data_IF_942671270568
#
_entry.id   IF_942671270568
#
_cell.length_a   1.000
_cell.length_b   1.000
_cell.length_c   1.000
_cell.angle_alpha   90.00
_cell.angle_beta   90.00
_cell.angle_gamma   90.00
#
_symmetry.space_group_name_H-M   'P 1'
#
loop_
_entity.id
_entity.type
_entity.pdbx_description
1 polymer ?
#
# COMPACT_ATOMS: atom_id res chain seq x y z
N UNK A 1 16.68 3.20 -4.69
CA UNK A 1 15.69 3.74 -4.01
C UNK A 1 15.47 4.44 -3.19
N UNK A 2 14.45 5.81 -3.26
CA UNK A 2 14.62 6.66 -2.34
C UNK A 2 13.31 7.02 -2.08
N UNK A 3 13.05 5.80 -0.53
CA UNK A 3 12.07 5.57 0.79
C UNK A 3 12.75 6.83 1.69
N UNK A 4 12.00 7.76 2.11
CA UNK A 4 12.74 8.64 3.34
C UNK A 4 12.33 8.38 4.39
N UNK A 5 11.24 7.74 4.64
CA UNK A 5 10.80 7.35 6.51
C UNK A 5 9.61 6.47 5.94
N UNK A 6 10.01 5.58 7.13
CA UNK A 6 8.73 4.55 7.14
C UNK A 6 7.70 4.69 8.46
N UNK A 7 6.57 4.61 8.22
CA UNK A 7 5.74 4.76 9.81
C UNK A 7 4.86 3.71 9.98
N UNK A 8 4.61 2.80 10.97
CA UNK A 8 3.86 2.21 10.65
C UNK A 8 2.79 1.77 11.93
N UNK A 9 1.38 1.60 11.56
CA UNK A 9 0.45 1.52 12.62
C UNK A 9 -0.31 -0.33 12.21
N UNK A 10 -1.19 -1.01 13.02
CA UNK A 10 -1.34 -2.26 13.25
C UNK A 10 -1.64 -3.12 11.76
N UNK A 11 -1.93 -2.69 11.45
CA UNK A 11 -1.78 -3.31 8.96
C UNK A 11 -1.37 -2.31 8.24
N UNK A 12 -0.85 -1.22 8.84
CA UNK A 12 -0.35 -0.22 7.80
C UNK A 12 1.22 -0.17 7.64
N UNK A 13 2.08 0.55 6.52
CA UNK A 13 3.05 1.06 6.14
C UNK A 13 2.74 2.58 5.31
N UNK A 14 3.18 3.28 6.02
CA UNK A 14 3.38 4.48 5.35
C UNK A 14 4.32 5.21 5.37
N UNK A 15 4.99 5.79 3.84
CA UNK A 15 6.36 6.39 3.83
C UNK A 15 6.13 7.19 2.96
N UNK A 16 7.06 7.97 2.63
CA UNK A 16 7.49 9.68 1.92
C UNK A 16 7.74 8.94 0.55
N UNK A 17 7.18 9.76 -0.64
CA UNK A 17 7.47 9.45 -2.15
C UNK A 17 7.11 10.81 -2.60
N UNK A 18 8.42 11.29 -3.40
CA UNK A 18 8.06 12.56 -4.20
C UNK A 18 7.08 13.78 -3.18
N UNK A 19 7.25 13.94 -1.92
CA UNK A 19 6.85 14.97 -1.07
C UNK A 19 5.25 14.44 -0.92
N UNK A 20 5.14 13.39 -0.83
CA UNK A 20 3.24 12.72 -1.02
C UNK A 20 3.90 11.92 0.11
N UNK A 21 2.85 11.68 1.13
CA UNK A 21 2.63 10.52 1.79
C UNK A 21 1.92 9.40 1.76
N UNK A 22 2.66 8.57 1.10
CA UNK A 22 2.01 7.09 0.37
C UNK A 22 1.54 6.08 1.29
N UNK A 23 0.41 5.70 1.93
CA UNK A 23 0.14 4.57 2.67
C UNK A 23 -0.44 3.14 1.61
N UNK A 24 0.26 1.86 2.51
CA UNK A 24 0.20 0.93 2.10
C UNK A 24 -0.85 -0.02 3.63
N UNK A 25 -1.92 -0.45 2.86
CA UNK A 25 -2.71 -1.12 4.12
C UNK A 25 -3.24 -2.25 4.01
N UNK A 26 -3.00 -3.56 4.90
CA UNK A 26 -3.45 -4.49 4.46
C UNK A 26 -5.00 -4.82 5.77
N UNK A 27 -5.71 -5.07 4.84
CA UNK A 27 -7.57 -5.10 5.07
C UNK A 27 -7.63 -6.75 5.23
N UNK A 28 -8.69 -7.49 5.71
CA UNK A 28 -8.81 -8.84 5.82
C UNK A 28 -8.68 -9.55 4.49
N UNK A 29 -9.14 -9.17 3.19
CA UNK A 29 -8.95 -9.66 1.96
C UNK A 29 -8.56 -8.94 1.06
N UNK A 30 -7.54 -7.88 1.27
CA UNK A 30 -7.20 -6.82 0.23
C UNK A 30 -6.47 -6.10 0.82
N UNK A 31 -5.24 -5.34 -0.65
CA UNK A 31 -3.97 -4.99 0.24
C UNK A 31 -4.52 -3.39 -0.59
N UNK A 32 -4.12 -2.26 0.04
CA UNK A 32 -4.54 -0.81 -0.67
C UNK A 32 -3.54 -0.13 -0.68
N UNK A 33 -3.10 0.43 -1.70
CA UNK A 33 -2.23 1.50 -2.02
C UNK A 33 -2.73 2.81 -2.34
N UNK A 34 -2.73 3.75 -1.60
CA UNK A 34 -2.88 4.80 -1.76
C UNK A 34 -2.08 6.15 -1.33
N UNK A 35 -2.15 7.54 -1.62
CA UNK A 35 -1.75 9.04 -1.55
C UNK A 35 -2.68 8.63 0.27
N UNK A 36 -2.28 9.52 1.17
CA UNK A 36 -2.94 10.03 2.29
C UNK A 36 -3.26 11.37 1.93
N UNK A 37 -4.41 12.06 1.64
CA UNK A 37 -4.61 13.35 1.43
C UNK A 37 -5.39 14.10 2.85
N UNK A 38 -4.38 15.26 3.36
CA UNK A 38 -4.94 15.80 4.50
C UNK A 38 -5.78 16.99 4.03
N UNK A 39 -7.21 17.04 4.35
CA UNK A 39 -7.71 17.88 4.05
C UNK A 39 -7.55 19.17 5.50
N UNK A 40 -7.17 20.66 5.40
CA UNK A 40 -7.58 21.33 6.12
C UNK A 40 -8.77 21.36 6.86
N UNK A 41 -9.76 20.46 6.95
CA UNK A 41 -10.73 20.43 7.88
C UNK A 41 -10.66 19.23 8.41
N UNK A 42 -10.58 18.82 9.58
CA UNK A 42 -10.53 17.49 10.51
C UNK A 42 -11.36 16.46 10.48
N UNK A 43 -11.42 15.84 9.18
CA UNK A 43 -12.09 14.63 9.13
C UNK A 43 -11.13 13.42 9.12
N UNK A 44 -10.12 13.54 9.54
CA UNK A 44 -9.47 11.83 9.58
C UNK A 44 -8.46 11.74 8.50
N UNK A 45 -7.70 11.00 8.41
CA UNK A 45 -6.92 10.92 7.27
C UNK A 45 -7.92 10.03 6.22
N UNK A 46 -7.67 10.78 5.22
CA UNK A 46 -8.50 10.68 3.66
C UNK A 46 -7.25 9.72 2.54
N UNK A 47 -7.97 8.79 1.97
CA UNK A 47 -7.08 8.36 0.84
C UNK A 47 -7.80 9.08 -0.05
N UNK A 48 -6.70 9.07 -1.20
CA UNK A 48 -6.79 9.60 -2.37
C UNK A 48 -7.62 8.49 -2.93
N UNK A 49 -8.34 9.15 -4.19
CA UNK A 49 -9.15 8.42 -5.12
C UNK A 49 -9.04 7.68 -6.18
N UNK A 50 -7.47 8.04 -6.31
CA UNK A 50 -6.62 6.81 -7.38
C UNK A 50 -6.52 6.26 -6.10
N UNK A 51 -6.50 4.82 -6.69
CA UNK A 51 -5.66 3.58 -5.76
C UNK A 51 -5.24 2.22 -6.53
N UNK A 52 -4.30 1.87 -5.92
CA UNK A 52 -4.18 0.32 -6.35
C UNK A 52 -4.51 -0.71 -5.60
N UNK A 53 -5.31 -1.74 -5.58
CA UNK A 53 -5.48 -2.69 -4.81
C UNK A 53 -5.32 -3.88 -5.32
N UNK A 54 -4.58 -4.61 -4.50
CA UNK A 54 -4.30 -6.38 -4.36
C UNK A 54 -5.90 -6.93 -3.99
N UNK A 55 -6.22 -7.85 -4.76
CA UNK A 55 -7.37 -8.83 -4.38
C UNK A 55 -8.07 -10.05 -5.22
N UNK A 56 -7.76 -11.33 -4.78
CA UNK A 56 -8.48 -12.50 -5.40
C UNK A 56 -7.05 -12.76 -6.08
N UNK A 57 -5.89 -12.50 -6.17
CA UNK A 57 -5.20 -12.82 -6.79
C UNK A 57 -4.89 -11.76 -8.15
N UNK A 58 -5.11 -10.63 -8.10
CA UNK A 58 -5.04 -9.34 -8.69
C UNK A 58 -4.93 -7.85 -8.64
N UNK A 59 -4.54 -6.78 -9.51
CA UNK A 59 -4.12 -6.03 -9.00
C UNK A 59 -4.87 -5.11 -9.74
N UNK A 60 -5.40 -3.97 -9.33
CA UNK A 60 -6.51 -3.19 -9.89
C UNK A 60 -6.39 -1.70 -9.90
N UNK A 61 -6.64 -1.09 -10.31
CA UNK A 61 -6.41 0.54 -10.63
C UNK A 61 -7.95 1.18 -10.26
N UNK A 62 -8.42 1.48 -8.70
CA UNK A 62 -9.53 2.08 -8.92
C UNK A 62 -9.55 3.85 -8.96
N UNK A 63 -10.61 4.18 -9.28
CA UNK A 63 -10.45 5.71 -9.75
C UNK A 63 -12.11 6.11 -9.66
N UNK A 64 -12.30 7.24 -9.97
CA UNK A 64 -13.77 7.71 -10.14
C UNK A 64 -14.68 7.21 -11.28
N UNK A 65 -13.82 6.52 -12.19
CA UNK A 65 -14.18 6.03 -13.25
C UNK A 65 -14.26 4.75 -13.20
N UNK A 66 -14.26 4.03 -12.29
CA UNK A 66 -14.10 2.38 -11.72
C UNK A 66 -12.81 1.89 -11.52
N UNK A 67 -13.11 0.29 -11.58
CA UNK A 67 -12.26 -0.70 -11.43
C UNK A 67 -11.67 -1.38 -12.64
N UNK A 68 -10.38 -0.54 -12.68
CA UNK A 68 -9.46 -1.87 -13.78
C UNK A 68 -8.69 -3.04 -13.43
N UNK A 69 -8.94 -3.75 -13.62
CA UNK A 69 -7.67 -4.64 -13.36
C UNK A 69 -6.09 -4.36 -14.60
N UNK A 70 -5.18 -4.63 -14.06
CA UNK A 70 -3.29 -3.80 -14.25
C UNK A 70 -3.51 -5.52 -15.08
N UNK A 71 -2.81 -5.34 -16.29
CA UNK A 71 -2.62 -6.87 -17.03
C UNK A 71 -0.92 -7.12 -16.81
N UNK A 72 0.14 -6.29 -16.58
CA UNK A 72 1.43 -6.31 -15.98
C UNK A 72 2.02 -5.80 -14.53
N UNK A 73 1.41 -6.59 -13.63
CA UNK A 73 1.20 -5.67 -12.15
C UNK A 73 2.55 -5.69 -11.81
N UNK A 74 3.70 -6.61 -12.34
CA UNK A 74 4.95 -7.25 -11.52
C UNK A 74 5.92 -6.24 -11.30
N UNK A 75 6.07 -5.00 -11.25
CA UNK A 75 6.58 -3.85 -10.77
C UNK A 75 5.55 -3.40 -10.15
N UNK A 76 4.63 -3.42 -9.51
CA UNK A 76 3.84 -2.93 -8.75
C UNK A 76 3.96 -3.98 -7.23
N UNK A 77 3.98 -5.08 -7.61
CA UNK A 77 4.18 -6.63 -6.46
C UNK A 77 6.07 -6.35 -6.11
N UNK A 78 6.53 -6.30 -7.24
CA UNK A 78 8.29 -6.31 -6.37
C UNK A 78 8.56 -4.96 -5.89
N UNK A 79 7.87 -3.93 -6.32
CA UNK A 79 7.77 -2.91 -5.53
C UNK A 79 7.11 -2.84 -3.96
N UNK A 80 6.35 -3.79 -3.46
CA UNK A 80 5.72 -3.83 -2.41
C UNK A 80 6.83 -4.52 -1.98
N UNK A 81 7.25 -5.45 -2.20
CA UNK A 81 7.94 -6.69 -1.65
C UNK A 81 9.23 -6.02 -1.58
N UNK A 82 9.84 -5.23 -2.07
CA UNK A 82 11.10 -4.36 -1.72
C UNK A 82 10.50 -3.18 -0.62
N UNK A 83 9.40 -2.93 -0.29
CA UNK A 83 8.95 -1.97 0.55
C UNK A 83 8.60 -2.59 2.24
N UNK A 84 8.09 -3.80 2.19
CA UNK A 84 8.20 -5.06 3.02
C UNK A 84 8.77 -5.36 3.75
N UNK A 85 10.13 -5.62 2.47
CA UNK A 85 11.24 -6.18 3.23
C UNK A 85 12.21 -4.85 4.34
N UNK A 86 11.80 -3.96 4.11
CA UNK A 86 12.63 -2.92 4.91
C UNK A 86 12.38 -2.41 6.10
N UNK A 87 10.83 -3.45 6.57
CA UNK A 87 10.51 -3.57 7.59
C UNK A 87 10.48 -4.40 8.64
N UNK A 88 11.31 -6.09 7.76
CA UNK A 88 11.33 -6.89 8.17
C UNK A 88 12.02 -7.12 9.73
N UNK A 89 13.00 -6.40 10.38
CA UNK A 89 14.15 -6.49 11.10
C UNK A 89 12.40 -5.30 12.23
N UNK A 90 12.15 -4.29 12.00
CA UNK A 90 11.76 -3.69 12.97
C UNK A 90 10.32 -4.18 13.31
N UNK A 91 9.75 -5.10 12.43
CA UNK A 91 7.99 -4.78 12.02
C UNK A 91 8.38 -6.18 12.00
N UNK A 92 8.85 -7.39 13.03
CA UNK A 92 8.55 -8.86 12.24
C UNK A 92 7.12 -9.26 12.05
N UNK A 93 5.74 -8.97 13.19
CA UNK A 93 4.59 -9.94 12.90
C UNK A 93 4.00 -8.91 11.65
N UNK A 94 4.12 -7.54 11.41
CA UNK A 94 3.60 -7.06 10.16
C UNK A 94 4.21 -7.39 8.82
N UNK A 95 5.42 -7.60 8.54
CA UNK A 95 6.38 -8.30 8.35
C UNK A 95 5.73 -9.69 7.51
N UNK A 96 5.67 -10.81 8.70
CA UNK A 96 4.87 -11.71 8.02
C UNK A 96 3.40 -11.32 7.38
N UNK A 97 2.44 -10.73 8.02
CA UNK A 97 1.08 -10.37 7.83
C UNK A 97 1.37 -10.63 6.11
N UNK A 98 2.32 -9.04 5.44
CA UNK A 98 2.50 -8.76 3.88
C UNK A 98 3.20 -9.66 3.44
N UNK A 99 4.04 -10.86 3.78
CA UNK A 99 4.32 -11.81 2.91
C UNK A 99 3.46 -12.90 2.76
N UNK A 100 2.93 -13.13 3.98
CA UNK A 100 1.42 -14.04 3.65
C UNK A 100 0.64 -13.45 2.49
N UNK A 101 0.34 -12.44 2.81
CA UNK A 101 -0.63 -12.00 1.77
C UNK A 101 -0.35 -11.86 0.67
N UNK A 102 0.93 -11.54 0.47
CA UNK A 102 1.69 -11.58 -0.85
C UNK A 102 1.92 -12.52 -1.63
N UNK A 103 2.09 -13.96 -0.58
CA UNK A 103 2.45 -15.12 -1.39
C UNK A 103 1.19 -15.28 -2.63
N UNK A 104 0.03 -15.23 -2.97
CA UNK A 104 -0.95 -15.40 -4.09
C UNK A 104 -0.46 -14.52 -5.03
N UNK A 105 0.75 -13.54 -5.01
CA UNK A 105 1.13 -12.53 -6.25
C UNK A 105 2.45 -13.01 -6.60
#
# INVERSE_FOLDING_TARGET
>A
MRVKSVNVERNKIEFCYNQVSVTIQLLDNELRIAEEVTYEVATGQVFSIMQIVLKQGKVFLISPFGENVISDPENIIDGLKDIVEMIKWRHKSLYLKFVNFLSDY
#
